data_IF_718398357714
#
_entry.id   IF_718398357714
#
_cell.length_a   1.000
_cell.length_b   1.000
_cell.length_c   1.000
_cell.angle_alpha   90.00
_cell.angle_beta   90.00
_cell.angle_gamma   90.00
#
_symmetry.space_group_name_H-M   'P 1'
#
loop_
_entity.id
_entity.type
_entity.pdbx_description
1 polymer ?
#
# COMPACT_ATOMS: atom_id res chain seq x y z
N UNK A 1 -10.89 33.81 2.51
CA UNK A 1 -12.32 33.52 2.79
C UNK A 1 -12.35 31.94 2.82
N UNK A 2 -11.44 31.07 2.43
CA UNK A 2 -11.27 29.58 1.68
C UNK A 2 -11.18 29.05 2.66
N UNK A 3 -9.53 29.53 3.74
CA UNK A 3 -9.29 29.04 5.01
C UNK A 3 -10.01 29.00 5.88
N UNK A 4 -10.99 29.84 6.15
CA UNK A 4 -12.27 29.93 7.40
C UNK A 4 -12.96 28.70 6.99
N UNK A 5 -13.78 28.95 5.67
CA UNK A 5 -14.22 27.63 5.49
C UNK A 5 -13.90 26.30 5.77
N UNK A 6 -12.79 26.09 5.92
CA UNK A 6 -11.96 25.00 5.63
C UNK A 6 -11.91 24.25 7.26
N UNK A 7 -11.28 25.72 8.44
CA UNK A 7 -11.46 25.13 9.43
C UNK A 7 -12.73 24.77 9.80
N UNK A 8 -14.15 25.51 9.88
CA UNK A 8 -15.32 25.22 10.36
C UNK A 8 -15.39 23.68 10.01
N UNK A 9 -15.19 23.82 8.27
CA UNK A 9 -15.47 22.05 7.98
C UNK A 9 -14.57 20.96 8.47
N UNK A 10 -13.34 20.96 8.86
CA UNK A 10 -12.85 20.18 9.80
C UNK A 10 -13.23 20.27 11.42
N UNK A 11 -13.87 21.14 11.62
CA UNK A 11 -14.36 21.06 13.49
C UNK A 11 -15.53 20.28 13.20
N UNK A 12 -16.99 19.96 12.49
CA UNK A 12 -17.73 19.58 11.97
C UNK A 12 -17.11 18.30 11.97
N UNK A 13 -16.34 17.84 11.06
CA UNK A 13 -15.92 16.67 11.03
C UNK A 13 -15.69 15.95 12.03
N UNK A 14 -14.26 16.52 13.46
CA UNK A 14 -13.88 15.62 13.92
C UNK A 14 -15.19 16.04 15.13
N UNK A 15 -16.32 16.75 15.32
CA UNK A 15 -17.33 16.57 16.09
C UNK A 15 -18.46 15.16 15.69
N UNK A 16 -18.33 14.82 14.44
CA UNK A 16 -19.08 14.30 13.61
C UNK A 16 -18.08 12.60 13.89
N UNK A 17 -16.81 12.41 14.15
CA UNK A 17 -16.09 11.54 14.53
C UNK A 17 -16.50 11.43 16.30
N UNK A 18 -16.08 12.09 16.62
CA UNK A 18 -16.10 11.80 18.38
C UNK A 18 -17.85 11.53 18.40
N UNK A 19 -19.03 11.99 17.65
CA UNK A 19 -20.33 11.64 17.30
C UNK A 19 -20.38 9.80 17.48
N UNK A 20 -19.88 9.37 16.20
CA UNK A 20 -19.74 7.96 15.83
C UNK A 20 -18.79 7.20 16.70
N UNK A 21 -17.84 8.00 17.26
CA UNK A 21 -16.95 6.99 18.39
C UNK A 21 -17.88 6.73 19.90
N UNK A 22 -18.59 8.07 19.90
CA UNK A 22 -19.57 7.48 21.09
C UNK A 22 -20.90 6.58 20.67
N UNK A 23 -21.06 6.48 19.35
CA UNK A 23 -22.46 5.53 18.92
C UNK A 23 -21.33 4.24 19.09
N UNK A 24 -20.34 3.90 18.75
CA UNK A 24 -20.07 2.38 18.93
C UNK A 24 -19.45 2.21 17.58
N UNK A 25 -18.79 3.41 16.49
CA UNK A 25 -18.01 2.88 15.37
C UNK A 25 -16.50 2.79 15.56
N UNK A 26 -16.21 1.71 15.28
CA UNK A 26 -14.66 1.43 15.84
C UNK A 26 -13.81 2.19 15.28
N UNK A 27 -13.73 2.18 13.94
CA UNK A 27 -12.79 3.04 13.53
C UNK A 27 -12.45 4.38 13.79
N UNK A 28 -13.60 5.23 13.78
CA UNK A 28 -14.24 6.57 14.99
C UNK A 28 -13.22 6.05 16.12
N UNK A 29 -13.46 5.61 16.91
CA UNK A 29 -12.72 4.93 18.48
C UNK A 29 -11.12 5.17 17.78
N UNK A 30 -10.73 4.06 17.24
CA UNK A 30 -9.24 4.34 16.27
C UNK A 30 -8.67 5.50 16.70
N UNK A 31 -9.09 6.34 15.42
CA UNK A 31 -9.18 7.58 14.79
C UNK A 31 -8.60 8.46 16.08
N UNK A 32 -9.91 8.52 16.82
CA UNK A 32 -9.60 9.04 18.72
C UNK A 32 -8.28 8.84 19.49
N UNK A 33 -8.10 7.22 18.95
CA UNK A 33 -7.01 6.80 20.08
C UNK A 33 -5.77 7.22 19.55
N UNK A 34 -5.29 6.94 18.36
CA UNK A 34 -3.95 7.09 18.39
C UNK A 34 -3.66 8.95 17.87
N UNK A 35 -4.41 9.33 18.53
CA UNK A 35 -4.25 10.93 18.49
C UNK A 35 -4.17 11.38 20.24
N UNK A 36 -4.82 10.44 21.12
CA UNK A 36 -4.53 10.96 22.61
C UNK A 36 -2.77 10.90 23.00
N UNK A 37 -2.50 11.50 23.68
CA UNK A 37 -0.82 12.07 24.20
C UNK A 37 0.11 12.24 23.25
N UNK A 38 -0.66 11.94 22.21
CA UNK A 38 0.60 12.56 20.76
C UNK A 38 1.48 13.66 20.58
N UNK A 39 1.08 14.63 21.14
CA UNK A 39 1.47 16.04 21.15
C UNK A 39 2.74 15.91 21.99
N UNK A 40 2.37 15.26 23.84
CA UNK A 40 3.25 15.24 24.54
C UNK A 40 4.50 14.19 24.09
N UNK A 41 3.85 13.26 23.50
CA UNK A 41 5.11 12.02 23.06
C UNK A 41 5.52 13.10 21.96
N UNK A 42 5.19 13.50 21.03
CA UNK A 42 6.35 14.19 20.31
C UNK A 42 7.30 15.13 20.73
N UNK A 43 7.00 15.99 21.98
CA UNK A 43 7.34 16.91 22.69
C UNK A 43 8.52 16.16 23.24
N UNK A 44 8.17 15.33 23.88
CA UNK A 44 9.49 14.27 24.86
C UNK A 44 10.48 13.79 23.35
N UNK A 45 10.00 12.85 22.43
CA UNK A 45 10.75 12.50 21.47
C UNK A 45 11.55 13.75 20.46
N UNK A 46 11.25 14.88 20.14
CA UNK A 46 11.91 15.88 20.26
C UNK A 46 13.39 16.88 21.35
N UNK A 47 12.68 16.78 22.59
CA UNK A 47 13.72 16.98 23.84
C UNK A 47 15.11 16.12 23.41
N UNK A 48 14.94 14.54 22.75
CA UNK A 48 15.73 13.63 22.96
C UNK A 48 16.78 14.19 21.73
N UNK A 49 16.40 14.85 20.48
CA UNK A 49 17.12 15.25 19.75
C UNK A 49 18.26 15.97 19.58
N UNK A 50 19.57 15.52 19.24
CA UNK A 50 20.49 15.98 19.41
C UNK A 50 20.68 17.68 18.64
N UNK A 51 21.16 18.79 19.51
CA UNK A 51 21.15 20.22 18.58
C UNK A 51 20.75 20.30 17.21
N UNK A 52 21.69 19.82 16.65
CA UNK A 52 22.39 20.14 15.12
C UNK A 52 20.79 19.26 14.40
N UNK A 53 20.32 18.16 15.32
CA UNK A 53 19.38 17.00 14.75
C UNK A 53 17.68 17.83 14.02
N UNK A 54 17.51 17.57 12.52
CA UNK A 54 16.01 18.21 12.21
C UNK A 54 15.68 16.62 12.18
N UNK A 55 14.35 16.87 11.83
CA UNK A 55 13.01 15.87 11.27
C UNK A 55 12.95 16.12 9.82
N UNK A 56 13.15 15.44 9.15
CA UNK A 56 12.60 14.91 7.97
C UNK A 56 11.17 14.37 7.96
N UNK A 57 10.32 14.97 7.91
CA UNK A 57 8.37 14.59 8.22
C UNK A 57 7.81 14.23 7.08
N UNK A 58 7.75 12.73 6.37
CA UNK A 58 6.87 12.00 5.48
C UNK A 58 5.49 11.75 6.34
N UNK A 59 4.40 12.56 5.57
CA UNK A 59 3.00 12.14 5.95
C UNK A 59 2.56 11.35 5.04
N UNK A 60 1.63 10.11 5.83
CA UNK A 60 0.89 9.49 4.97
C UNK A 60 -0.14 9.05 5.57
N UNK A 61 -1.67 9.20 4.80
CA UNK A 61 -2.86 9.15 5.29
C UNK A 61 -3.10 7.85 5.54
N UNK A 62 -3.02 6.49 5.06
CA UNK A 62 -3.23 5.04 4.90
C UNK A 62 -1.87 4.46 5.12
N UNK A 63 -2.26 3.32 5.09
CA UNK A 63 -1.40 1.71 5.04
C UNK A 63 -0.96 1.68 3.54
N UNK A 64 -1.13 2.25 2.50
CA UNK A 64 -1.27 1.92 1.23
C UNK A 64 -0.50 3.23 0.81
N UNK A 65 -0.44 4.46 1.42
CA UNK A 65 0.48 5.05 1.41
C UNK A 65 2.02 5.09 1.84
N UNK A 66 2.11 4.45 2.99
CA UNK A 66 3.31 3.94 4.01
C UNK A 66 3.62 3.10 3.15
N UNK A 67 3.00 2.04 2.48
CA UNK A 67 3.94 1.71 1.35
C UNK A 67 4.97 1.98 0.44
N UNK A 68 3.84 3.48 0.03
CA UNK A 68 5.11 4.04 -1.16
C UNK A 68 6.16 4.68 -0.19
N UNK A 69 6.11 5.33 0.93
CA UNK A 69 7.06 5.75 1.70
C UNK A 69 8.18 5.64 1.93
N UNK A 70 7.87 3.79 2.04
CA UNK A 70 8.70 3.06 2.55
C UNK A 70 10.21 3.25 2.14
N UNK A 71 9.97 2.92 0.43
CA UNK A 71 12.05 3.54 -0.21
C UNK A 71 11.80 3.98 -0.47
N UNK A 72 11.34 5.52 -0.27
CA UNK A 72 11.66 7.00 0.09
C UNK A 72 12.09 7.37 1.14
N UNK A 73 11.90 6.96 2.44
CA UNK A 73 12.26 6.93 3.64
C UNK A 73 13.32 6.23 3.50
N UNK A 74 13.55 5.37 3.52
CA UNK A 74 14.59 4.29 3.46
C UNK A 74 15.95 5.03 2.53
N UNK A 75 15.66 5.68 1.52
CA UNK A 75 16.75 6.39 0.34
C UNK A 75 17.00 7.49 1.19
N UNK A 76 16.24 8.22 2.02
CA UNK A 76 16.64 8.95 2.60
C UNK A 76 17.70 8.81 3.61
N UNK A 77 17.00 8.14 4.14
CA UNK A 77 18.00 7.57 5.88
C UNK A 77 19.23 7.28 5.63
N UNK A 78 19.55 6.54 4.35
CA UNK A 78 20.81 5.97 3.37
C UNK A 78 21.84 7.26 3.44
N UNK A 79 21.02 8.62 2.29
CA UNK A 79 21.51 9.61 1.95
C UNK A 79 22.00 10.80 3.49
N UNK A 80 21.28 10.36 4.59
CA UNK A 80 21.14 11.93 5.83
C UNK A 80 21.05 10.69 7.00
N UNK A 81 22.02 10.11 7.53
CA UNK A 81 21.91 9.33 8.83
C UNK A 81 21.80 10.30 9.63
N UNK A 82 22.11 11.59 9.46
CA UNK A 82 22.05 12.45 10.56
C UNK A 82 20.76 13.12 11.24
N UNK A 83 19.99 12.36 10.40
CA UNK A 83 18.35 12.99 10.18
C UNK A 83 17.68 12.41 11.09
N UNK A 84 16.69 13.07 11.88
CA UNK A 84 15.42 11.97 12.71
C UNK A 84 14.52 11.86 11.48
N UNK A 85 13.54 10.71 11.21
CA UNK A 85 12.32 10.54 10.83
C UNK A 85 11.53 11.06 11.48
N UNK A 86 10.52 11.75 11.59
CA UNK A 86 9.32 12.25 11.47
C UNK A 86 7.92 11.33 10.94
N UNK A 87 7.66 10.54 11.21
CA UNK A 87 6.41 9.63 10.31
C UNK A 87 5.01 9.74 10.84
N UNK A 88 4.18 10.41 10.41
CA UNK A 88 2.83 10.71 10.94
C UNK A 88 1.45 10.22 10.01
N UNK A 89 0.63 9.62 10.26
CA UNK A 89 -0.42 9.12 9.90
C UNK A 89 -1.45 9.50 10.76
N UNK A 90 -2.68 9.51 9.28
CA UNK A 90 -3.81 10.18 9.53
C UNK A 90 -4.85 9.28 10.08
N UNK A 91 -4.92 7.60 9.58
CA UNK A 91 -6.13 6.92 9.67
C UNK A 91 -4.98 5.69 10.91
N UNK A 92 -5.57 4.65 11.36
CA UNK A 92 -5.06 4.36 12.53
C UNK A 92 -4.50 2.84 11.70
N UNK A 93 -5.28 2.54 10.45
CA UNK A 93 -5.17 1.17 9.83
C UNK A 93 -3.41 1.38 9.44
N UNK A 94 -2.96 2.69 8.89
CA UNK A 94 -1.05 3.02 8.71
C UNK A 94 -0.39 2.83 9.99
N UNK A 95 -0.90 3.34 11.16
CA UNK A 95 -0.21 3.38 13.03
C UNK A 95 -0.01 1.91 13.22
N UNK A 96 -1.21 1.03 12.57
CA UNK A 96 -1.27 -0.56 13.65
C UNK A 96 -0.37 -0.84 12.15
N UNK A 97 -0.30 -0.88 11.08
CA UNK A 97 0.58 -1.24 10.19
C UNK A 97 2.26 -1.04 10.63
N UNK A 98 2.50 -0.08 10.79
CA UNK A 98 4.02 0.32 11.18
C UNK A 98 4.53 0.00 12.70
N UNK A 99 3.45 -0.02 13.70
CA UNK A 99 3.62 -0.87 14.78
C UNK A 99 3.81 -2.17 14.90
N UNK A 100 3.15 -2.82 14.42
CA UNK A 100 2.57 -4.12 14.22
C UNK A 100 4.47 -4.69 13.44
N UNK A 101 5.31 -4.17 12.64
CA UNK A 101 6.50 -4.26 11.92
C UNK A 101 7.61 -2.62 11.44
N UNK A 102 8.00 -2.20 12.18
CA UNK A 102 8.61 -1.49 12.63
C UNK A 102 9.91 -1.87 10.91
N UNK A 103 10.32 -0.87 10.52
CA UNK A 103 11.98 -1.74 9.32
C UNK A 103 13.05 -1.71 9.95
N UNK A 104 13.58 -2.07 9.18
CA UNK A 104 14.93 -2.50 10.63
C UNK A 104 16.23 -1.30 10.27
N UNK A 105 15.65 -0.16 9.02
CA UNK A 105 16.03 1.05 9.66
C UNK A 105 15.83 1.90 10.14
N UNK A 106 14.48 2.25 10.93
CA UNK A 106 14.17 2.53 12.02
C UNK A 106 14.75 3.20 13.27
N UNK A 107 15.54 4.00 13.67
CA UNK A 107 16.00 4.21 14.27
C UNK A 107 15.39 4.92 16.01
N UNK A 108 16.27 4.80 17.38
CA UNK A 108 15.47 5.54 18.82
C UNK A 108 14.88 6.87 18.42
N UNK A 109 15.94 7.65 17.54
CA UNK A 109 15.48 8.88 17.38
C UNK A 109 14.68 9.39 16.60
N UNK A 110 14.16 8.33 16.12
CA UNK A 110 13.18 8.55 14.55
C UNK A 110 11.69 8.44 15.68
N UNK A 111 10.41 8.71 15.22
CA UNK A 111 8.99 9.21 15.74
C UNK A 111 8.13 8.80 14.51
N UNK A 112 6.85 8.07 15.63
CA UNK A 112 5.90 8.16 15.00
C UNK A 112 4.92 8.76 16.00
N UNK A 113 3.44 9.72 14.87
CA UNK A 113 2.85 10.41 15.58
C UNK A 113 1.55 10.28 14.67
N UNK A 114 0.19 11.17 14.98
CA UNK A 114 -1.03 10.71 14.42
C UNK A 114 -0.69 12.45 14.02
N UNK A 115 -1.02 12.47 12.19
CA UNK A 115 -1.71 13.39 12.16
C UNK A 115 -2.99 14.55 12.96
N UNK A 116 -2.47 15.65 13.59
CA UNK A 116 -3.14 16.42 13.75
C UNK A 116 -4.54 16.92 13.04
N UNK A 117 -5.62 17.84 13.64
CA UNK A 117 -6.67 17.81 12.48
C UNK A 117 -6.28 19.51 11.35
N UNK A 118 -6.60 19.48 10.67
CA UNK A 118 -5.92 20.52 9.86
C UNK A 118 -6.52 22.05 10.28
N UNK A 119 -6.71 22.69 11.41
CA UNK A 119 -6.77 23.71 11.81
C UNK A 119 -6.03 24.23 12.03
N UNK A 120 -5.66 25.83 12.07
CA UNK A 120 -4.46 26.67 12.73
C UNK A 120 -4.01 26.34 14.25
N UNK A 121 -4.82 26.19 15.22
CA UNK A 121 -4.08 25.74 15.90
C UNK A 121 -3.28 24.55 16.43
N UNK A 122 -4.46 23.30 15.80
CA UNK A 122 -3.98 22.15 15.77
C UNK A 122 -2.59 21.90 14.68
N UNK A 123 -2.62 22.26 14.13
CA UNK A 123 -0.92 22.39 13.70
C UNK A 123 0.11 23.58 14.18
N UNK A 124 -0.42 24.29 14.51
CA UNK A 124 0.53 25.42 15.45
C UNK A 124 1.44 24.65 16.58
N UNK A 125 0.22 24.13 17.50
CA UNK A 125 1.08 23.24 18.45
C UNK A 125 1.60 21.86 18.12
N UNK A 126 1.20 21.08 16.95
CA UNK A 126 2.07 19.85 16.30
C UNK A 126 3.56 20.40 16.13
N UNK A 127 3.77 21.72 15.31
CA UNK A 127 4.78 22.43 15.26
C UNK A 127 5.91 22.71 16.33
N UNK A 128 5.40 23.37 17.10
CA UNK A 128 5.67 23.47 18.53
C UNK A 128 6.33 22.44 19.13
N UNK A 129 5.15 21.30 19.17
CA UNK A 129 5.80 19.92 19.82
C UNK A 129 6.97 19.40 18.58
N UNK A 130 7.02 19.27 17.66
CA UNK A 130 8.27 19.23 17.08
C UNK A 130 9.68 20.54 17.17
N UNK A 131 9.29 20.45 18.04
CA UNK A 131 10.58 21.83 18.32
C UNK A 131 10.36 23.52 17.36
N UNK A 132 9.74 23.58 16.65
CA UNK A 132 9.53 24.93 15.86
C UNK A 132 9.59 24.52 14.50
N UNK A 133 9.48 25.29 13.85
CA UNK A 133 10.00 25.13 12.28
C UNK A 133 11.19 25.13 12.16
N UNK A 134 11.94 25.47 12.88
CA UNK A 134 13.85 25.62 12.46
C UNK A 134 14.08 24.34 12.87
N UNK A 135 13.00 23.01 13.53
CA UNK A 135 13.88 21.75 13.79
C UNK A 135 13.30 20.71 12.85
N UNK A 136 12.16 21.86 11.44
CA UNK A 136 11.79 21.01 10.49
C UNK A 136 12.64 21.25 9.47
N UNK A 137 13.22 19.94 8.86
CA UNK A 137 14.07 19.77 7.86
C UNK A 137 12.83 20.12 6.49
N UNK A 138 12.16 19.19 6.14
CA UNK A 138 10.65 19.50 5.66
C UNK A 138 10.08 18.81 5.52
N UNK A 139 8.67 18.46 4.83
CA UNK A 139 7.43 18.07 4.90
C UNK A 139 7.04 17.19 3.43
N UNK A 140 6.71 15.71 3.25
CA UNK A 140 6.50 15.06 1.94
C UNK A 140 5.24 14.67 2.12
N UNK A 141 4.20 14.82 1.36
CA UNK A 141 3.16 13.85 1.66
C UNK A 141 3.09 12.59 0.68
N UNK A 142 3.03 12.08 0.37
CA UNK A 142 2.55 10.45 0.33
C UNK A 142 1.44 10.66 -0.95
N UNK A 143 1.36 10.63 -1.99
CA UNK A 143 0.11 10.27 -3.07
C UNK A 143 -0.40 11.74 -3.17
N UNK A 144 -1.66 12.37 -2.46
CA UNK A 144 -2.49 13.31 -2.92
C UNK A 144 -3.67 13.45 -0.82
N UNK A 145 -3.07 13.00 -0.41
CA UNK A 145 -3.78 13.53 1.31
C UNK A 145 -2.94 14.85 1.61
N UNK A 146 -3.27 15.92 0.98
CA UNK A 146 -2.74 17.39 0.91
C UNK A 146 -3.50 17.89 1.96
N UNK A 147 -2.85 18.45 3.36
CA UNK A 147 -3.45 19.39 3.83
C UNK A 147 -3.48 21.18 3.62
N UNK A 148 -4.40 21.65 3.40
CA UNK A 148 -3.95 22.96 2.98
C UNK A 148 -3.42 23.65 4.20
N UNK A 149 -4.33 23.94 4.95
CA UNK A 149 -3.69 24.85 6.26
C UNK A 149 -2.22 24.70 6.77
N UNK A 150 -1.95 23.21 6.67
CA UNK A 150 -0.05 22.48 7.24
C UNK A 150 0.20 23.29 6.01
N UNK A 151 0.19 23.23 5.03
CA UNK A 151 0.83 23.75 3.79
C UNK A 151 1.44 25.09 3.71
N UNK A 152 -0.03 26.27 3.83
CA UNK A 152 0.10 27.00 4.25
C UNK A 152 1.24 27.37 5.35
N UNK A 153 0.79 27.07 6.49
CA UNK A 153 1.94 27.08 7.70
C UNK A 153 2.92 27.51 7.67
N UNK A 154 3.18 25.78 6.73
CA UNK A 154 4.65 25.52 7.02
C UNK A 154 5.43 26.52 5.64
N UNK A 155 5.02 27.15 4.94
CA UNK A 155 5.38 27.96 2.96
C UNK A 155 5.55 29.35 4.07
N UNK A 156 4.93 29.72 5.21
CA UNK A 156 4.52 30.68 5.69
C UNK A 156 6.20 31.15 6.39
N UNK A 157 6.10 29.54 7.33
CA UNK A 157 7.51 29.54 8.18
C UNK A 157 8.47 29.40 7.48
N UNK A 158 9.01 29.28 6.05
CA UNK A 158 9.60 28.86 5.00
C UNK A 158 10.19 27.66 5.69
N UNK A 159 9.30 26.72 5.91
CA UNK A 159 9.36 25.09 5.89
C UNK A 159 9.43 24.30 4.25
N UNK A 160 9.82 24.05 3.95
CA UNK A 160 9.68 23.16 2.52
C UNK A 160 8.71 22.56 2.61
N UNK A 161 7.99 22.28 1.61
CA UNK A 161 6.47 20.86 1.65
C UNK A 161 6.79 20.36 0.31
N UNK A 162 7.10 19.23 -0.01
CA UNK A 162 6.69 18.70 -1.58
C UNK A 162 5.40 17.65 -1.04
N UNK A 163 5.45 16.73 -2.16
CA UNK A 163 4.64 15.35 -2.51
C UNK A 163 5.49 14.86 -3.32
N UNK A 164 5.23 13.36 -3.11
CA UNK A 164 5.55 12.04 -3.86
C UNK A 164 4.51 11.32 -4.12
N UNK A 165 4.66 10.23 -5.47
CA UNK A 165 3.99 9.21 -5.66
C UNK A 165 2.61 9.81 -6.22
N UNK A 166 2.41 10.94 -6.49
CA UNK A 166 1.35 11.65 -6.69
C UNK A 166 0.64 11.04 -8.35
N UNK A 167 -0.72 10.65 -7.55
CA UNK A 167 -1.27 10.02 -8.60
C UNK A 167 -2.62 10.84 -8.78
N UNK A 168 -2.32 12.21 -10.41
CA UNK A 168 -3.71 12.48 -10.41
C UNK A 168 -5.32 12.38 -11.44
N UNK A 169 -6.22 12.29 -11.30
CA UNK A 169 -6.64 11.96 -12.55
C UNK A 169 -7.55 13.66 -12.88
N UNK A 170 -7.82 13.64 -13.96
CA UNK A 170 -8.42 14.96 -14.64
C UNK A 170 -9.90 14.87 -13.52
N UNK A 171 -10.09 16.07 -14.13
CA UNK A 171 -12.07 16.40 -13.14
C UNK A 171 -11.87 15.95 -11.87
N UNK A 172 -10.93 15.27 -11.51
CA UNK A 172 -11.15 14.72 -9.98
C UNK A 172 -10.93 16.07 -8.91
N UNK A 173 -11.51 15.89 -7.65
CA UNK A 173 -11.19 16.66 -6.61
C UNK A 173 -9.51 16.86 -6.12
N UNK A 174 -8.58 18.10 -5.85
CA UNK A 174 -9.16 19.27 -6.70
C UNK A 174 -9.23 20.01 -7.31
N UNK A 175 -8.96 19.46 -8.49
CA UNK A 175 -8.71 19.47 -9.92
C UNK A 175 -10.52 20.35 -10.42
N UNK A 176 -11.03 20.30 -9.99
CA UNK A 176 -12.45 20.63 -10.42
C UNK A 176 -13.18 21.99 -9.73
N UNK A 177 -14.29 22.32 -10.47
CA UNK A 177 -14.93 23.80 -9.93
C UNK A 177 -14.83 23.72 -8.20
N UNK A 178 -14.70 24.31 -7.70
CA UNK A 178 -14.65 24.49 -5.93
C UNK A 178 -13.22 24.80 -5.34
N UNK A 179 -12.18 23.56 -6.26
CA UNK A 179 -11.03 23.21 -5.38
C UNK A 179 -10.25 23.78 -5.11
N UNK A 180 -10.02 25.50 -5.74
CA UNK A 180 -9.10 26.42 -5.42
C UNK A 180 -8.54 26.55 -4.51
N UNK A 181 -9.41 26.45 -3.27
CA UNK A 181 -8.18 26.38 -1.78
C UNK A 181 -7.23 25.89 -1.72
N UNK A 182 -7.63 24.35 -2.34
CA UNK A 182 -6.68 23.40 -1.97
C UNK A 182 -5.90 23.12 -3.09
N UNK A 183 -6.15 23.73 -4.31
CA UNK A 183 -5.06 23.64 -5.19
C UNK A 183 -4.00 25.05 -4.87
N UNK A 184 -4.43 25.50 -4.57
CA UNK A 184 -2.94 26.45 -3.92
C UNK A 184 -2.34 25.96 -2.82
N UNK A 185 -2.66 25.11 -2.09
CA UNK A 185 -1.50 23.98 -1.35
C UNK A 185 -0.51 23.78 -2.51
N UNK A 186 -1.23 23.16 -3.47
CA UNK A 186 0.32 22.29 -4.80
C UNK A 186 0.74 23.43 -5.06
N UNK A 187 0.46 24.59 -5.41
CA UNK A 187 1.35 25.58 -6.46
C UNK A 187 2.40 25.96 -5.34
N UNK A 188 2.49 25.99 -4.09
CA UNK A 188 3.43 26.62 -3.21
C UNK A 188 3.99 25.70 -2.85
N UNK A 189 3.84 24.24 -3.34
CA UNK A 189 4.95 23.18 -2.46
C UNK A 189 6.37 23.45 -3.35
N UNK A 190 7.34 22.89 -2.88
CA UNK A 190 8.90 23.59 -3.53
C UNK A 190 8.78 22.05 -4.33
N UNK A 191 8.58 21.17 -4.39
CA UNK A 191 8.24 20.02 -5.56
C UNK A 191 7.31 18.91 -5.68
N UNK A 192 6.77 18.58 -7.14
CA UNK A 192 5.58 17.70 -6.57
C UNK A 192 6.10 16.58 -7.45
N UNK A 193 6.19 15.08 -7.39
CA UNK A 193 6.58 14.07 -7.92
C UNK A 193 5.18 13.72 -8.52
N UNK A 194 4.67 12.93 -9.60
CA UNK A 194 4.01 11.82 -9.67
C UNK A 194 4.40 10.54 -10.43
N UNK A 195 3.31 10.06 -10.69
CA UNK A 195 3.55 8.40 -11.31
C UNK A 195 3.68 8.20 -12.21
N UNK A 196 3.08 9.36 -13.29
CA UNK A 196 2.49 9.12 -14.71
C UNK A 196 2.77 10.56 -15.18
N UNK A 197 2.90 10.48 -16.32
CA UNK A 197 2.91 11.83 -17.35
C UNK A 197 1.27 12.53 -17.43
N UNK A 198 0.25 11.95 -17.10
CA UNK A 198 -1.01 12.18 -17.18
C UNK A 198 -1.29 12.89 -16.18
N UNK A 199 -0.54 12.52 -15.32
CA UNK A 199 -0.69 13.55 -13.93
C UNK A 199 0.45 14.83 -14.19
N UNK A 200 1.25 14.46 -14.51
CA UNK A 200 2.36 15.27 -14.85
C UNK A 200 1.53 16.52 -15.52
N UNK A 201 0.83 16.24 -17.04
CA UNK A 201 -0.12 17.23 -17.86
C UNK A 201 -0.84 17.71 -17.23
N UNK A 202 -1.44 17.35 -16.48
CA UNK A 202 -2.70 17.96 -15.42
C UNK A 202 -2.29 18.63 -14.35
N UNK A 203 -1.46 18.16 -13.74
CA UNK A 203 -0.37 19.55 -12.88
C UNK A 203 0.06 20.64 -13.38
N UNK A 204 0.55 20.47 -14.29
CA UNK A 204 0.99 21.36 -15.15
C UNK A 204 0.39 22.15 -15.65
N UNK A 205 -0.93 22.27 -16.24
CA UNK A 205 -1.97 22.90 -16.74
C UNK A 205 -2.19 24.21 -15.78
N UNK A 206 -2.44 23.47 -14.10
CA UNK A 206 -2.45 24.68 -12.96
C UNK A 206 -1.11 24.82 -12.45
N UNK A 207 -0.34 25.16 -13.28
CA UNK A 207 0.85 25.99 -12.80
C UNK A 207 1.82 24.87 -11.48
N UNK A 208 2.15 23.95 -11.13
CA UNK A 208 1.87 23.19 -10.21
C UNK A 208 3.80 22.85 -11.09
N UNK A 209 4.75 22.78 -9.48
CA UNK A 209 6.44 22.66 -9.54
C UNK A 209 6.17 21.00 -10.08
N UNK A 210 5.69 20.63 -11.37
CA UNK A 210 5.98 18.61 -11.16
C UNK A 210 6.93 18.37 -12.22
N UNK A 211 7.07 17.13 -11.61
CA UNK A 211 7.93 16.18 -12.42
C UNK A 211 7.59 14.51 -12.46
N UNK A 212 7.96 13.67 -13.53
CA UNK A 212 7.84 12.08 -13.12
C UNK A 212 8.35 11.78 -12.70
N UNK A 213 8.44 10.86 -11.46
CA UNK A 213 9.67 10.24 -10.61
C UNK A 213 8.97 8.36 -10.57
N UNK A 214 7.78 8.31 -11.01
CA UNK A 214 7.54 6.95 -10.97
C UNK A 214 6.77 7.03 -9.89
N UNK A 215 6.26 5.15 -9.31
CA UNK A 215 5.56 4.63 -8.37
C UNK A 215 6.53 3.84 -7.27
N UNK A 216 6.45 4.68 -5.75
CA UNK A 216 8.09 3.51 -4.95
C UNK A 216 7.38 2.11 -4.87
N UNK A 217 6.48 1.72 -4.85
CA UNK A 217 6.09 0.71 -4.51
C UNK A 217 6.51 -0.74 -5.83
N UNK A 218 7.35 0.10 -6.86
CA UNK A 218 8.15 -1.09 -7.77
C UNK A 218 9.18 -1.00 -6.81
N UNK A 219 10.14 -0.11 -6.42
CA UNK A 219 11.06 -0.14 -5.34
C UNK A 219 11.13 -1.27 -4.24
N UNK A 220 9.90 -1.35 -3.63
CA UNK A 220 9.27 -1.97 -2.40
C UNK A 220 9.22 -3.63 -2.79
N UNK A 221 7.87 -3.96 -4.07
CA UNK A 221 8.03 -5.29 -4.23
C UNK A 221 9.12 -6.31 -4.54
N UNK A 222 10.37 -5.03 -5.61
CA UNK A 222 11.33 -5.70 -6.07
C UNK A 222 12.81 -6.30 -5.11
N UNK A 223 12.93 -5.55 -4.05
CA UNK A 223 13.23 -5.82 -2.78
C UNK A 223 12.90 -6.60 -2.19
N UNK A 224 11.14 -6.73 -1.84
CA UNK A 224 10.71 -7.69 -1.54
C UNK A 224 10.94 -9.09 -1.51
N UNK A 225 10.72 -9.17 -2.80
CA UNK A 225 11.00 -10.40 -3.85
C UNK A 225 12.82 -10.83 -3.60
N UNK A 226 13.46 -10.17 -3.80
CA UNK A 226 15.24 -10.11 -3.93
C UNK A 226 15.38 -10.66 -2.78
N UNK A 227 14.82 -10.65 -1.46
CA UNK A 227 15.48 -10.96 -0.10
C UNK A 227 14.50 -12.21 0.41
N UNK A 228 13.71 -12.48 -0.20
CA UNK A 228 12.35 -13.44 0.14
C UNK A 228 12.83 -14.77 -0.42
N UNK A 229 13.02 -15.85 0.39
CA UNK A 229 13.40 -17.31 0.62
C UNK A 229 11.47 -18.14 0.99
N UNK A 230 11.02 -18.57 -0.13
CA UNK A 230 9.45 -19.19 0.26
C UNK A 230 9.63 -20.13 1.61
N UNK A 231 8.73 -20.32 2.30
CA UNK A 231 8.43 -21.11 3.11
C UNK A 231 8.86 -22.61 2.12
N UNK A 232 10.02 -23.23 3.13
CA UNK A 232 10.47 -25.17 2.70
C UNK A 232 9.02 -25.90 3.14
N UNK A 233 8.12 -25.59 4.08
CA UNK A 233 7.11 -26.44 3.81
C UNK A 233 6.33 -26.23 2.92
N UNK A 234 5.93 -24.99 2.39
CA UNK A 234 5.13 -24.51 1.32
C UNK A 234 6.02 -25.32 -0.26
N UNK A 235 7.22 -24.95 -0.60
CA UNK A 235 7.75 -25.75 -1.50
C UNK A 235 7.73 -27.10 -1.68
N UNK A 236 7.67 -27.87 -0.58
CA UNK A 236 8.08 -29.27 -0.41
C UNK A 236 6.31 -29.71 -0.88
N UNK A 237 4.98 -28.98 -0.37
CA UNK A 237 3.80 -28.91 0.03
C UNK A 237 3.33 -29.20 -1.84
N UNK A 238 3.74 -27.87 -2.66
CA UNK A 238 3.46 -27.79 -3.87
C UNK A 238 4.38 -29.24 -4.68
N UNK A 239 5.61 -29.43 -4.32
CA UNK A 239 6.12 -30.36 -5.40
C UNK A 239 6.02 -30.70 -6.63
N UNK A 240 6.12 -29.43 -7.33
CA UNK A 240 6.34 -29.31 -8.91
C UNK A 240 5.14 -29.38 -9.61
N UNK A 241 4.17 -29.19 -8.82
CA UNK A 241 2.79 -29.46 -9.78
C UNK A 241 2.16 -28.04 -10.47
N UNK A 242 1.60 -27.89 -11.36
CA UNK A 242 1.02 -26.51 -11.77
C UNK A 242 0.23 -26.15 -10.59
N UNK A 243 0.90 -25.19 -9.74
CA UNK A 243 -0.05 -24.64 -8.43
C UNK A 243 -0.60 -22.91 -8.96
N UNK A 244 -2.20 -22.80 -8.86
CA UNK A 244 -2.43 -21.32 -8.73
C UNK A 244 -3.00 -21.08 -7.41
N UNK A 245 -2.29 -20.06 -7.71
CA UNK A 245 -2.59 -19.05 -6.15
C UNK A 245 -3.43 -17.52 -6.46
N UNK A 246 -4.29 -17.76 -5.81
CA UNK A 246 -5.50 -16.76 -5.41
C UNK A 246 -5.37 -16.17 -4.37
N UNK A 247 -4.70 -15.03 -4.55
CA UNK A 247 -4.46 -13.78 -3.64
C UNK A 247 -5.63 -13.04 -2.95
N UNK A 248 -5.72 -12.35 -1.87
CA UNK A 248 -6.85 -11.49 -1.40
C UNK A 248 -8.14 -12.19 -1.68
N UNK A 249 -8.48 -13.21 -1.58
CA UNK A 249 -9.86 -13.92 -2.46
C UNK A 249 -10.84 -13.24 -2.08
N UNK A 250 -11.76 -12.99 -2.61
CA UNK A 250 -13.13 -13.15 -2.47
C UNK A 250 -13.86 -14.07 -3.02
N UNK A 251 -15.45 -14.22 -2.74
CA UNK A 251 -16.19 -15.46 -2.69
C UNK A 251 -16.11 -15.38 -4.74
N UNK A 252 -16.30 -14.56 -5.50
CA UNK A 252 -16.23 -14.69 -7.27
C UNK A 252 -14.74 -15.76 -7.55
N UNK A 253 -13.86 -15.32 -7.00
CA UNK A 253 -12.25 -15.62 -7.55
C UNK A 253 -12.60 -17.44 -6.57
N UNK A 254 -12.76 -17.41 -5.25
CA UNK A 254 -12.98 -18.81 -4.60
C UNK A 254 -13.58 -19.95 -5.27
N UNK A 255 -15.08 -19.34 -5.79
CA UNK A 255 -15.63 -19.96 -6.77
C UNK A 255 -15.48 -20.93 -8.39
N UNK A 256 -14.80 -19.41 -9.36
CA UNK A 256 -13.62 -19.84 -10.23
C UNK A 256 -12.46 -20.65 -10.02
N UNK A 257 -11.88 -20.45 -8.98
CA UNK A 257 -10.65 -21.32 -8.79
C UNK A 257 -11.08 -22.83 -8.56
N UNK A 258 -12.20 -22.95 -7.77
CA UNK A 258 -12.66 -24.58 -7.20
C UNK A 258 -13.21 -25.10 -8.56
N UNK A 259 -14.00 -24.15 -9.28
CA UNK A 259 -14.42 -24.98 -10.51
C UNK A 259 -13.49 -25.06 -11.87
N UNK A 260 -12.45 -24.35 -12.00
CA UNK A 260 -11.33 -24.66 -12.62
C UNK A 260 -10.03 -26.05 -12.55
N UNK A 261 -10.02 -26.49 -11.09
CA UNK A 261 -9.54 -27.17 -10.44
C UNK A 261 -9.43 -28.53 -11.12
N UNK A 262 -7.97 -29.42 -11.78
CA UNK A 262 -7.97 -30.58 -12.25
C UNK A 262 -7.05 -31.44 -11.57
N UNK A 263 -7.28 -32.64 -11.35
CA UNK A 263 -6.37 -33.49 -10.81
C UNK A 263 -5.37 -33.48 -11.08
N UNK A 264 -3.83 -33.16 -10.28
CA UNK A 264 -2.73 -33.24 -10.62
C UNK A 264 -2.48 -31.80 -10.31
N UNK A 265 -3.38 -31.02 -10.08
CA UNK A 265 -2.90 -29.43 -9.87
C UNK A 265 -2.94 -29.39 -8.76
N UNK A 266 -1.97 -28.11 -7.90
CA UNK A 266 -2.90 -27.59 -6.78
C UNK A 266 -2.90 -26.08 -6.57
N UNK A 267 -3.73 -25.53 -5.54
CA UNK A 267 -4.24 -24.18 -5.66
C UNK A 267 -4.14 -23.91 -4.01
N UNK A 268 -3.74 -22.49 -3.70
CA UNK A 268 -3.59 -21.74 -2.96
C UNK A 268 -4.02 -21.08 -2.58
N UNK A 269 -5.29 -20.79 -1.44
CA UNK A 269 -6.50 -19.26 -1.39
C UNK A 269 -5.93 -19.18 -0.53
N UNK A 270 -5.25 -17.70 -0.67
CA UNK A 270 -5.50 -16.65 0.59
C UNK A 270 -6.56 -15.53 0.87
N UNK A 271 -7.21 -15.89 1.66
CA UNK A 271 -8.65 -15.05 1.46
C UNK A 271 -8.57 -13.27 2.03
N UNK A 272 -9.29 -12.84 1.23
CA UNK A 272 -8.83 -11.01 1.63
C UNK A 272 -9.94 -11.11 3.23
N UNK A 273 -10.85 -11.72 3.61
CA UNK A 273 -11.27 -11.65 4.67
C UNK A 273 -11.91 -12.92 5.20
N UNK A 274 -11.60 -13.80 6.13
CA UNK A 274 -12.42 -14.83 6.72
C UNK A 274 -13.34 -15.45 8.18
N UNK A 275 -13.68 -15.55 8.51
CA UNK A 275 -14.16 -16.37 9.54
C UNK A 275 -14.09 -17.99 9.87
N UNK A 276 -14.00 -19.01 10.37
CA UNK A 276 -13.91 -20.12 10.91
C UNK A 276 -14.92 -20.61 10.16
N UNK A 277 -15.79 -20.50 10.05
CA UNK A 277 -17.55 -20.92 9.54
C UNK A 277 -16.96 -20.91 7.59
N UNK A 278 -16.53 -19.92 7.20
CA UNK A 278 -16.24 -19.47 6.06
C UNK A 278 -15.40 -20.25 5.30
N UNK A 279 -14.46 -20.47 5.99
CA UNK A 279 -13.05 -21.51 5.79
C UNK A 279 -13.54 -23.08 5.86
N UNK A 280 -14.53 -23.53 6.93
CA UNK A 280 -15.30 -24.78 6.63
C UNK A 280 -16.07 -25.27 5.66
N UNK A 281 -16.74 -23.86 5.74
CA UNK A 281 -17.59 -24.15 4.08
C UNK A 281 -17.07 -23.77 2.81
N UNK A 282 -15.96 -23.43 2.56
CA UNK A 282 -14.94 -23.77 1.81
C UNK A 282 -13.84 -25.21 1.41
N UNK A 283 -13.61 -25.50 2.58
CA UNK A 283 -13.26 -26.57 2.73
C UNK A 283 -14.07 -27.83 2.14
N UNK A 284 -15.02 -27.92 2.57
CA UNK A 284 -16.66 -28.57 2.16
C UNK A 284 -16.43 -28.84 0.85
N UNK A 285 -16.04 -27.34 -0.09
CA UNK A 285 -16.73 -27.18 -1.66
C UNK A 285 -15.69 -27.59 -1.63
N UNK A 286 -14.19 -27.79 -2.01
CA UNK A 286 -13.48 -28.86 -2.10
C UNK A 286 -13.17 -29.70 -2.22
N UNK A 287 -13.69 -30.93 -0.91
CA UNK A 287 -14.03 -31.99 -1.31
C UNK A 287 -15.30 -32.40 -2.08
N UNK A 288 -16.05 -31.60 -1.81
CA UNK A 288 -17.10 -32.26 -2.80
C UNK A 288 -16.80 -32.32 -4.19
N UNK A 289 -15.43 -31.33 -4.90
CA UNK A 289 -15.32 -31.50 -5.96
C UNK A 289 -14.03 -32.44 -6.19
N UNK A 290 -13.63 -33.28 -5.32
CA UNK A 290 -13.10 -34.43 -5.06
C UNK A 290 -11.72 -33.72 -4.79
N UNK A 291 -11.43 -32.60 -4.45
CA UNK A 291 -9.95 -32.05 -3.94
C UNK A 291 -10.18 -32.60 -2.57
N UNK A 292 -8.66 -32.39 -1.95
CA UNK A 292 -8.22 -32.77 -0.33
C UNK A 292 -7.63 -31.32 0.02
N UNK A 293 -8.89 -30.88 0.62
CA UNK A 293 -8.62 -29.17 1.34
C UNK A 293 -7.49 -29.52 2.82
N UNK A 294 -6.30 -28.53 2.59
CA UNK A 294 -5.63 -28.41 4.15
C UNK A 294 -5.68 -27.25 4.58
N UNK A 295 -6.19 -26.71 5.51
CA UNK A 295 -6.40 -24.92 6.52
C UNK A 295 -4.92 -25.22 7.01
N UNK A 296 -3.97 -24.03 6.94
CA UNK A 296 -2.60 -23.50 7.02
C UNK A 296 -2.72 -23.72 8.66
N UNK A 297 -3.97 -22.55 9.42
CA UNK A 297 -3.50 -22.76 10.56
C UNK A 297 -3.55 -23.67 11.31
N UNK A 298 -4.36 -24.69 10.96
CA UNK A 298 -4.29 -26.08 11.73
C UNK A 298 -3.25 -27.16 11.75
N UNK A 299 -2.32 -26.98 10.81
CA UNK A 299 -0.57 -27.55 10.76
C UNK A 299 0.44 -26.82 11.21
N UNK A 300 0.49 -25.59 11.09
CA UNK A 300 0.68 -24.55 12.05
C UNK A 300 1.38 -24.06 13.60
N UNK A 301 2.31 -25.14 13.74
CA UNK A 301 2.30 -24.82 15.19
C UNK A 301 3.30 -23.69 15.38
N UNK A 302 3.78 -22.80 16.38
CA UNK A 302 4.87 -22.43 17.04
C UNK A 302 6.23 -22.87 16.91
N UNK A 303 6.40 -24.27 16.74
CA UNK A 303 7.35 -25.15 16.38
C UNK A 303 7.82 -25.52 14.85
N UNK A 304 6.84 -24.71 14.14
CA UNK A 304 7.08 -24.56 12.83
C UNK A 304 8.39 -25.34 11.40
N UNK A 305 8.08 -26.33 11.89
CA UNK A 305 9.07 -27.43 10.96
C UNK A 305 8.01 -28.69 10.94
N UNK A 306 6.90 -28.61 11.22
CA UNK A 306 5.62 -29.74 10.74
C UNK A 306 5.37 -29.64 9.30
N UNK A 307 5.64 -30.63 9.03
CA UNK A 307 5.09 -31.48 6.88
C UNK A 307 3.70 -31.30 6.98
N UNK A 308 3.33 -30.35 6.23
CA UNK A 308 2.41 -30.35 5.61
C UNK A 308 1.65 -31.62 5.38
N UNK A 309 0.46 -31.73 5.54
CA UNK A 309 -0.27 -33.55 5.34
C UNK A 309 -0.37 -33.08 3.28
N UNK A 310 -0.40 -34.22 2.80
CA UNK A 310 -0.67 -34.66 1.54
C UNK A 310 -2.32 -33.34 0.99
N UNK A 311 -2.25 -33.04 0.19
CA UNK A 311 -3.58 -32.55 -0.04
C UNK A 311 -3.56 -31.92 -1.64
N UNK A 312 -4.32 -31.12 -2.38
CA UNK A 312 -4.34 -30.48 -3.37
C UNK A 312 -5.00 -28.78 -2.84
N UNK A 313 -5.57 -28.50 -1.97
CA UNK A 313 -6.05 -27.27 -1.72
C UNK A 313 -5.09 -26.86 -0.64
N UNK A 314 -4.50 -25.48 -0.55
CA UNK A 314 -3.97 -25.09 0.65
C UNK A 314 -4.64 -23.53 0.88
N UNK A 315 -5.74 -23.83 2.14
CA UNK A 315 -6.45 -22.85 2.63
C UNK A 315 -5.72 -21.58 3.46
N UNK A 316 -5.08 -20.43 3.35
CA UNK A 316 -4.62 -19.67 4.29
C UNK A 316 -5.25 -18.63 4.96
N UNK A 317 -5.37 -18.83 6.24
CA UNK A 317 -5.92 -18.88 6.97
C UNK A 317 -5.56 -17.51 8.28
N UNK A 318 -3.71 -17.00 7.55
CA UNK A 318 -3.05 -16.57 8.48
C UNK A 318 -2.85 -15.03 7.79
N UNK A 319 -2.41 -14.26 8.39
CA UNK A 319 -2.11 -13.37 7.58
C UNK A 319 -0.31 -12.79 7.37
N UNK A 320 -0.04 -12.87 6.90
CA UNK A 320 1.63 -12.13 5.79
C UNK A 320 1.79 -13.41 4.78
N UNK A 321 1.16 -14.71 4.60
CA UNK A 321 1.87 -15.64 3.57
C UNK A 321 1.84 -15.45 2.43
N UNK A 322 0.97 -14.08 1.78
CA UNK A 322 1.25 -13.79 0.51
C UNK A 322 2.25 -13.67 -0.90
N UNK A 323 3.59 -12.99 0.25
CA UNK A 323 4.90 -13.35 -0.47
C UNK A 323 5.52 -14.85 -1.15
N UNK A 324 5.07 -15.63 0.27
CA UNK A 324 5.85 -17.06 0.09
C UNK A 324 4.62 -17.29 -1.73
N UNK A 325 3.65 -17.53 -0.69
CA UNK A 325 2.55 -18.13 -2.13
C UNK A 325 2.43 -18.26 -3.60
N UNK A 326 2.55 -16.26 -3.82
CA UNK A 326 3.35 -16.08 -4.64
C UNK A 326 4.80 -16.32 -5.42
N UNK A 327 5.38 -16.68 -4.68
CA UNK A 327 7.10 -17.39 -5.38
C UNK A 327 6.61 -18.56 -5.95
N UNK A 328 5.71 -19.58 -5.13
CA UNK A 328 5.43 -20.55 -5.96
C UNK A 328 4.08 -21.19 -6.88
N UNK A 329 3.43 -19.89 -7.22
CA UNK A 329 2.57 -19.96 -8.22
C UNK A 329 2.95 -20.20 -9.61
N UNK A 330 2.40 -20.70 -10.59
CA UNK A 330 2.59 -20.62 -12.04
C UNK A 330 1.46 -19.45 -12.58
N UNK A 331 0.24 -19.40 -11.91
CA UNK A 331 -0.48 -18.47 -12.37
C UNK A 331 -1.23 -17.61 -11.03
N UNK A 332 -1.88 -17.16 -10.76
CA UNK A 332 -1.74 -15.82 -10.26
C UNK A 332 -3.43 -15.04 -10.57
N UNK A 333 -4.27 -15.43 -9.32
CA UNK A 333 -5.43 -14.34 -9.30
C UNK A 333 -5.39 -13.65 -8.14
N UNK A 334 -5.33 -12.03 -8.35
CA UNK A 334 -5.54 -11.03 -8.09
C UNK A 334 -7.06 -10.78 -7.54
N UNK A 335 -7.35 -11.55 -6.28
CA UNK A 335 -9.16 -10.85 -5.90
C UNK A 335 -9.47 -9.50 -6.10
N UNK A 336 -10.75 -9.08 -5.60
CA UNK A 336 -11.51 -7.95 -5.20
C UNK A 336 -11.53 -7.09 -6.80
N UNK A 337 -11.34 -7.90 -8.12
CA UNK A 337 -11.74 -7.24 -9.56
C UNK A 337 -13.31 -7.11 -9.42
N UNK A 338 -14.02 -8.45 -8.94
CA UNK A 338 -15.32 -8.22 -9.22
C UNK A 338 -16.27 -7.35 -8.04
N UNK A 339 -15.36 -7.16 -7.21
CA UNK A 339 -16.05 -6.25 -6.13
C UNK A 339 -15.12 -4.93 -6.36
N UNK A 340 -14.83 -4.22 -4.99
CA UNK A 340 -14.27 -3.02 -4.61
C UNK A 340 -13.35 -2.26 -5.42
N UNK A 341 -12.44 -3.35 -6.17
CA UNK A 341 -11.36 -3.10 -7.03
C UNK A 341 -10.49 -4.24 -7.01
N UNK A 342 -9.62 -4.35 -7.46
CA UNK A 342 -8.10 -5.18 -7.57
C UNK A 342 -7.31 -5.24 -6.29
N UNK A 343 -6.62 -6.08 -5.60
CA UNK A 343 -5.83 -5.59 -4.47
C UNK A 343 -4.47 -5.55 -5.18
N UNK A 344 -3.35 -5.58 -4.57
CA UNK A 344 -1.58 -5.40 -5.36
C UNK A 344 -1.52 -6.62 -6.33
N UNK A 345 -1.27 -6.26 -7.26
CA UNK A 345 -0.93 -7.04 -8.78
C UNK A 345 0.81 -6.63 -9.02
N UNK A 346 1.32 -6.04 -8.24
CA UNK A 346 2.96 -6.03 -8.19
C UNK A 346 3.65 -6.93 -7.63
N UNK A 347 3.32 -7.18 -6.55
CA UNK A 347 3.71 -8.17 -5.79
C UNK A 347 3.72 -9.86 -6.82
N UNK A 348 2.98 -10.53 -7.63
CA UNK A 348 3.30 -11.24 -8.08
C UNK A 348 3.63 -11.16 -9.06
N UNK A 349 3.18 -10.06 -10.10
CA UNK A 349 4.69 -9.38 -11.14
C UNK A 349 6.02 -9.34 -10.82
N UNK A 350 6.56 -8.80 -9.43
CA UNK A 350 7.49 -9.23 -9.25
C UNK A 350 8.22 -10.28 -9.47
N UNK A 351 7.20 -11.39 -8.66
CA UNK A 351 7.93 -12.80 -9.01
C UNK A 351 7.49 -13.30 -10.21
N UNK A 352 7.18 -12.43 -11.39
CA UNK A 352 7.58 -12.87 -12.97
C UNK A 352 6.19 -14.40 -12.61
N UNK A 353 4.90 -13.96 -12.28
CA UNK A 353 3.80 -14.43 -12.49
C UNK A 353 2.68 -14.01 -13.43
N UNK A 354 2.27 -15.21 -14.12
CA UNK A 354 0.85 -14.76 -14.97
C UNK A 354 -0.19 -14.24 -14.14
N UNK A 355 -0.49 -13.19 -14.30
CA UNK A 355 -1.47 -12.39 -13.54
C UNK A 355 -2.81 -12.45 -14.46
N UNK A 356 -4.15 -13.01 -13.41
CA UNK A 356 -5.62 -12.96 -13.92
C UNK A 356 -6.28 -12.26 -12.79
N UNK A 357 -7.66 -11.05 -13.30
CA UNK A 357 -7.88 -10.25 -12.37
C UNK A 357 -9.31 -10.26 -12.98
N UNK A 358 -10.36 -9.47 -12.07
CA UNK A 358 -11.65 -9.38 -12.81
C UNK A 358 -11.53 -7.58 -13.39
N UNK A 359 -12.99 -7.07 -13.49
CA UNK A 359 -13.46 -5.77 -14.18
C UNK A 359 -12.57 -4.57 -13.40
N UNK A 360 -12.92 -4.63 -12.40
CA UNK A 360 -12.61 -3.37 -11.14
C UNK A 360 -11.17 -3.24 -11.44
N UNK A 361 -10.40 -2.44 -12.34
CA UNK A 361 -9.22 -2.41 -12.44
C UNK A 361 -8.63 -0.73 -13.02
N UNK A 362 -9.59 -0.16 -13.33
CA UNK A 362 -9.28 1.66 -13.76
C UNK A 362 -8.86 2.28 -12.92
N UNK A 363 -8.87 1.70 -11.49
CA UNK A 363 -7.87 3.17 -10.85
C UNK A 363 -6.26 3.09 -10.28
N UNK A 364 -5.90 1.69 -11.55
CA UNK A 364 -4.77 1.07 -11.14
C UNK A 364 -4.04 0.59 -12.68
N UNK A 365 -2.85 2.05 -12.63
CA UNK A 365 -2.52 2.21 -13.78
C UNK A 365 -1.19 1.06 -13.84
N UNK A 366 -0.60 0.58 -12.90
CA UNK A 366 0.06 -1.19 -13.54
C UNK A 366 -0.83 -1.58 -13.96
N UNK A 367 -2.16 -2.33 -13.82
CA UNK A 367 -2.85 -3.27 -14.50
C UNK A 367 -3.10 -2.86 -15.91
N UNK A 368 -3.14 -1.60 -16.41
CA UNK A 368 -3.26 -1.26 -17.65
C UNK A 368 -1.97 -1.37 -18.50
N UNK A 369 -0.83 -1.19 -18.20
CA UNK A 369 0.66 -1.51 -18.71
C UNK A 369 1.12 -3.26 -18.38
N UNK A 370 0.78 -3.99 -17.35
CA UNK A 370 1.05 -5.36 -17.34
C UNK A 370 0.09 -6.01 -18.46
N UNK A 371 -1.26 -5.27 -18.30
CA UNK A 371 -2.10 -6.30 -19.60
C UNK A 371 -1.81 -5.68 -21.16
N UNK A 372 -1.05 -4.19 -21.19
CA UNK A 372 -0.19 -4.32 -22.35
C UNK A 372 1.13 -4.92 -22.88
N UNK A 373 1.53 -5.30 -21.76
CA UNK A 373 2.66 -6.88 -22.35
C UNK A 373 2.32 -8.04 -22.67
N UNK A 374 0.89 -8.33 -22.28
CA UNK A 374 0.27 -9.80 -22.07
C UNK A 374 0.78 -10.65 -20.97
N UNK A 375 1.01 -9.87 -19.92
CA UNK A 375 1.21 -10.39 -18.88
C UNK A 375 0.19 -10.49 -17.78
N UNK A 376 -0.91 -9.83 -17.96
CA UNK A 376 -1.97 -9.52 -17.09
C UNK A 376 -2.94 -9.79 -17.95
N UNK A 377 -4.59 -10.37 -17.41
CA UNK A 377 -5.12 -10.78 -18.38
C UNK A 377 -7.06 -10.54 -17.37
N UNK A 378 -7.20 -9.26 -18.04
CA UNK A 378 -8.49 -9.31 -17.18
C UNK A 378 -10.09 -9.73 -17.63
N UNK A 379 -10.81 -10.42 -16.83
CA UNK A 379 -11.59 -11.17 -17.20
C UNK A 379 -13.18 -10.72 -16.59
N UNK A 380 -13.80 -11.05 -17.79
CA UNK A 380 -15.43 -10.30 -17.76
C UNK A 380 -16.18 -10.62 -16.71
N UNK A 381 -16.20 -11.94 -16.37
CA UNK A 381 -17.04 -12.47 -15.20
C UNK A 381 -16.07 -13.91 -14.47
N UNK A 382 -17.13 -14.39 -13.45
CA UNK A 382 -16.47 -15.50 -12.88
C UNK A 382 -16.01 -16.40 -13.74
N UNK A 383 -16.78 -16.69 -14.62
CA UNK A 383 -16.32 -18.15 -15.58
C UNK A 383 -15.67 -17.91 -16.30
N UNK A 384 -15.29 -16.80 -16.70
CA UNK A 384 -14.20 -15.90 -17.64
C UNK A 384 -12.98 -16.43 -16.98
N UNK A 385 -13.13 -16.13 -15.80
CA UNK A 385 -11.95 -15.80 -15.02
C UNK A 385 -12.02 -18.04 -14.96
N UNK A 386 -12.54 -18.64 -14.82
CA UNK A 386 -12.40 -19.84 -14.80
C UNK A 386 -12.11 -20.41 -15.97
N UNK A 387 -11.95 -20.23 -16.91
CA UNK A 387 -11.78 -20.35 -18.14
C UNK A 387 -10.15 -20.13 -18.74
N UNK A 388 -9.65 -18.63 -18.10
CA UNK A 388 -8.53 -18.32 -18.21
C UNK A 388 -7.86 -19.04 -17.26
N UNK A 389 -7.90 -19.64 -15.69
CA UNK A 389 -7.31 -20.50 -14.34
C UNK A 389 -7.21 -21.70 -15.52
N UNK A 390 -8.02 -22.55 -16.00
CA UNK A 390 -7.77 -23.91 -16.68
C UNK A 390 -6.81 -23.32 -18.31
N UNK A 391 -6.97 -22.66 -18.86
CA UNK A 391 -6.15 -22.41 -19.77
C UNK A 391 -4.77 -21.97 -19.65
N UNK A 392 -4.59 -21.21 -18.26
CA UNK A 392 -3.02 -20.79 -18.45
C UNK A 392 -2.10 -21.99 -17.42
N UNK A 393 -3.27 -22.68 -16.49
CA UNK A 393 -2.36 -23.98 -15.79
C UNK A 393 -2.03 -24.85 -16.86
N UNK A 394 -3.27 -25.63 -18.32
CA UNK A 394 -2.64 -26.38 -18.98
C UNK A 394 -1.38 -25.80 -19.71
N UNK A 395 -1.15 -24.81 -20.00
CA UNK A 395 0.08 -24.14 -20.46
C UNK A 395 1.00 -23.48 -19.85
N UNK A 396 1.54 -24.03 -18.62
CA UNK A 396 2.43 -23.81 -17.64
C UNK A 396 3.62 -22.94 -18.56
N UNK A 397 4.37 -22.91 -19.89
CA UNK A 397 5.50 -22.70 -20.35
C UNK A 397 5.04 -21.49 -20.90
N UNK A 398 3.35 -20.87 -21.35
CA UNK A 398 3.12 -19.54 -21.95
C UNK A 398 3.17 -18.50 -20.77
N UNK A 399 2.29 -19.77 -19.58
CA UNK A 399 2.16 -18.48 -18.05
C UNK A 399 3.49 -18.25 -17.75
N UNK A 400 4.41 -18.95 -17.87
CA UNK A 400 6.08 -18.61 -17.36
C UNK A 400 6.40 -17.48 -18.36
N UNK A 401 6.22 -17.38 -19.57
CA UNK A 401 6.80 -16.75 -20.48
C UNK A 401 6.06 -15.18 -19.88
N UNK A 402 4.68 -15.32 -20.27
CA UNK A 402 3.69 -13.83 -19.69
C UNK A 402 4.20 -13.77 -18.53
N UNK A 403 4.58 -14.56 -17.36
CA UNK A 403 5.06 -13.71 -16.10
C UNK A 403 6.58 -13.10 -16.01
N UNK A 404 7.13 -13.78 -17.14
CA UNK A 404 8.86 -13.00 -17.29
C UNK A 404 8.40 -11.40 -17.86
N UNK A 405 7.70 -11.55 -18.45
CA UNK A 405 7.12 -10.29 -19.16
C UNK A 405 6.91 -9.11 -17.82
N UNK A 406 6.04 -9.42 -16.71
CA UNK A 406 5.62 -9.00 -16.14
C UNK A 406 6.87 -8.54 -14.96
N UNK A 407 7.61 -9.55 -14.87
CA UNK A 407 9.17 -9.29 -14.22
C UNK A 407 9.58 -8.30 -14.81
N UNK A 408 10.32 -7.71 -15.76
CA UNK A 408 10.59 -7.34 -16.66
C UNK A 408 9.68 -5.88 -16.39
N UNK A 409 8.72 -6.02 -16.48
CA UNK A 409 7.76 -4.83 -15.84
C UNK A 409 8.34 -3.89 -15.18
N UNK A 410 8.32 -4.57 -14.04
CA UNK A 410 8.54 -4.45 -12.85
C UNK A 410 10.22 -3.77 -12.44
N UNK A 411 11.03 -4.63 -12.98
CA UNK A 411 12.39 -4.24 -13.14
C UNK A 411 12.75 -2.66 -13.79
N UNK A 412 11.96 -2.69 -15.34
CA UNK A 412 12.28 -1.09 -15.83
C UNK A 412 11.86 -0.11 -15.11
N UNK A 413 10.60 -0.58 -13.97
CA UNK A 413 9.94 0.85 -13.15
C UNK A 413 10.40 1.37 -12.07
N UNK A 414 11.54 0.54 -11.55
CA UNK A 414 12.41 0.71 -9.65
C UNK A 414 12.84 2.22 -10.00
N UNK A 415 13.39 2.78 -9.07
CA UNK A 415 14.31 3.76 -8.62
C UNK A 415 13.62 4.96 -8.38
N UNK A 416 12.45 5.04 -8.43
CA UNK A 416 11.62 6.69 -7.82
C UNK A 416 11.61 6.75 -6.42
N UNK A 417 12.05 5.71 -5.87
CA UNK A 417 11.99 5.83 -4.32
C UNK A 417 13.70 6.67 -3.77
N UNK A 418 15.05 6.38 -4.98
CA UNK A 418 16.01 7.10 -4.88
C UNK A 418 15.86 8.40 -5.57
N UNK A 419 15.01 8.37 -6.77
CA UNK A 419 15.11 9.65 -7.45
C UNK A 419 14.26 11.27 -6.50
N UNK A 420 13.03 10.08 -5.77
CA UNK A 420 12.46 11.38 -4.98
C UNK A 420 13.59 11.75 -3.99
N UNK A 421 14.40 11.02 -3.48
CA UNK A 421 15.18 11.04 -2.29
C UNK A 421 15.95 12.52 -2.45
N UNK A 422 16.91 12.33 -3.69
CA UNK A 422 17.88 12.69 -4.16
C UNK A 422 17.26 14.10 -4.29
N UNK A 423 16.22 14.19 -5.53
CA UNK A 423 15.90 15.29 -5.99
C UNK A 423 15.03 16.21 -4.92
N UNK A 424 14.55 15.40 -3.39
CA UNK A 424 14.41 16.71 -2.44
C UNK A 424 15.52 16.77 -1.49
N UNK A 425 16.69 16.15 -1.47
CA UNK A 425 18.35 16.89 -1.14
C UNK A 425 18.10 18.12 -1.63
N UNK A 426 17.95 17.57 -3.51
CA UNK A 426 18.82 19.31 -3.74
C UNK A 426 17.72 20.32 -4.29
N UNK A 427 16.70 19.87 -3.48
CA UNK A 427 15.41 21.30 -4.04
C UNK A 427 15.43 21.95 -2.04
N UNK A 428 16.01 21.17 -1.04
CA UNK A 428 16.52 21.68 0.33
C UNK A 428 17.27 23.15 -0.03
#
# INVERSE_FOLDING_TARGET
MGGFWHEITMLLYRAGIGLAAACGHDKARGWLAIREGRLEALGFATSRLKPEQQWMWFHCASVGEYEQARPVMKAWRSSHPEDALLLSFYSASGWDAFTRRKPEWWTADDHVTAMPLDVRASMRSFVQAAGGAERLRGLLFAKYDVWPMLVAFLTQARVPVGLFAGHVLPGRWPFRWGGGYQRQAWKVMRRVWVQTEASLSTLSAYGVNVEVAGDPRFDRVLNAVGQHQPDQALQTWVNDRPCLVVGSAWQPEWDAACEAWQEGQCAIIVPHEWTAESIAAEASRWEAMGARPVVWSAHRSEDARAELPEGDVLIVDTMGELLDAYALADVVVVGGGFGKGVHNTLEPAAHGKRILVGLNVERYAEVAALRATGALSVCGSPSALCEANQTALQDVGASRSAGAKAAAYVRENVGAGMAIAQGWSNAL
#
